data_IF_856768417073
#
_entry.id   IF_856768417073
#
_cell.length_a   1.000
_cell.length_b   1.000
_cell.length_c   1.000
_cell.angle_alpha   90.00
_cell.angle_beta   90.00
_cell.angle_gamma   90.00
#
_symmetry.space_group_name_H-M   'P 1'
#
loop_
_entity.id
_entity.type
_entity.pdbx_description
1 polymer ?
#
# COMPACT_ATOMS: atom_id res chain seq x y z
N UNK A 1 26.14 11.01 -3.82
CA UNK A 1 25.74 9.56 -3.61
C UNK A 1 24.34 9.05 -4.29
N UNK A 2 23.65 9.01 -5.24
CA UNK A 2 22.47 8.88 -6.18
C UNK A 2 22.21 7.46 -5.70
N UNK A 3 23.31 6.38 -5.86
CA UNK A 3 22.59 4.76 -5.96
C UNK A 3 22.12 4.22 -4.60
N UNK A 4 22.77 4.97 -3.67
CA UNK A 4 22.66 3.90 -2.27
C UNK A 4 21.00 5.00 -1.32
N UNK A 5 20.83 5.75 -1.17
CA UNK A 5 18.98 6.29 -1.10
C UNK A 5 18.02 5.56 -1.85
N UNK A 6 18.06 5.55 -3.24
CA UNK A 6 17.61 4.63 -3.96
C UNK A 6 16.85 3.19 -3.61
N UNK A 7 18.43 2.54 -3.50
CA UNK A 7 18.66 1.42 -3.05
C UNK A 7 17.39 0.96 -1.61
N UNK A 8 17.65 1.98 -0.53
CA UNK A 8 17.38 2.26 0.69
C UNK A 8 15.69 2.66 0.78
N UNK A 9 15.39 3.48 0.03
CA UNK A 9 14.43 3.98 -0.24
C UNK A 9 12.97 2.66 -0.77
N UNK A 10 13.80 1.85 -1.85
CA UNK A 10 13.06 0.93 -2.35
C UNK A 10 12.93 -0.20 -1.49
N UNK A 11 13.68 -0.42 -0.60
CA UNK A 11 13.62 -1.37 0.65
C UNK A 11 12.26 -0.89 1.69
N UNK A 12 12.78 -0.03 1.95
CA UNK A 12 11.74 0.81 2.70
C UNK A 12 10.22 1.17 2.52
N UNK A 13 10.43 1.31 1.15
CA UNK A 13 8.43 1.58 0.33
C UNK A 13 8.07 -0.32 0.17
N UNK A 14 9.12 -1.07 -0.14
CA UNK A 14 8.38 -2.72 -0.09
C UNK A 14 8.52 -2.93 1.69
N UNK A 15 9.17 -3.12 2.16
CA UNK A 15 8.67 -3.24 3.83
C UNK A 15 7.37 -2.51 4.27
N UNK A 16 6.98 -1.37 4.29
CA UNK A 16 6.08 -0.23 4.50
C UNK A 16 4.51 -0.90 3.54
N UNK A 17 5.04 -1.19 2.62
CA UNK A 17 3.66 -1.87 1.65
C UNK A 17 3.22 -3.52 2.34
N UNK A 18 4.77 -4.06 2.19
CA UNK A 18 3.59 -5.38 2.73
C UNK A 18 3.79 -5.68 4.13
N UNK A 19 4.05 -5.18 4.97
CA UNK A 19 3.68 -4.90 6.07
C UNK A 19 2.27 -4.34 6.46
N UNK A 20 1.98 -3.16 5.77
CA UNK A 20 0.39 -2.55 5.82
C UNK A 20 -0.26 -4.11 5.06
N UNK A 21 0.22 -4.66 3.86
CA UNK A 21 -0.41 -5.74 3.45
C UNK A 21 -1.19 -7.07 4.32
N UNK A 22 0.28 -7.21 4.87
CA UNK A 22 -0.02 -8.52 6.14
C UNK A 22 -0.93 -7.89 6.95
N UNK A 23 -1.15 -6.72 7.84
CA UNK A 23 -2.10 -6.46 8.47
C UNK A 23 -3.66 -6.47 8.15
N UNK A 24 -3.72 -6.00 6.76
CA UNK A 24 -5.11 -5.41 5.85
C UNK A 24 -5.77 -6.70 5.37
N UNK A 25 -4.70 -7.96 5.02
CA UNK A 25 -5.67 -8.98 4.92
C UNK A 25 -6.22 -9.65 6.03
N UNK A 26 -5.33 -9.68 7.35
CA UNK A 26 -5.78 -9.96 8.68
C UNK A 26 -7.42 -9.36 9.00
N UNK A 27 -7.28 -7.96 8.69
CA UNK A 27 -8.39 -7.09 9.57
C UNK A 27 -9.27 -7.53 8.57
N UNK A 28 -9.31 -7.53 7.57
CA UNK A 28 -10.34 -7.80 6.49
C UNK A 28 -10.87 -9.37 6.09
N UNK A 29 -9.82 -10.28 6.97
CA UNK A 29 -10.06 -11.69 6.65
C UNK A 29 -10.12 -12.15 5.12
N UNK A 30 -9.44 -11.29 4.35
CA UNK A 30 -9.28 -11.63 2.56
C UNK A 30 -7.83 -11.51 2.41
N UNK A 31 -7.53 -12.53 1.97
CA UNK A 31 -5.99 -12.84 1.48
C UNK A 31 -5.87 -11.77 0.18
N UNK A 32 -6.89 -11.98 -0.63
CA UNK A 32 -6.49 -10.68 -1.70
C UNK A 32 -6.58 -9.17 -1.13
N UNK A 33 -7.66 -8.89 -0.05
CA UNK A 33 -7.45 -7.00 0.36
C UNK A 33 -5.88 -6.81 -0.02
N UNK A 34 -5.56 -5.81 -0.75
CA UNK A 34 -4.91 -4.53 -0.71
C UNK A 34 -5.32 -3.15 0.33
N UNK A 35 -4.26 -2.68 0.41
CA UNK A 35 -4.34 -1.10 0.54
C UNK A 35 -5.28 0.09 -0.72
N UNK A 36 -4.63 -0.50 -1.10
CA UNK A 36 -5.06 -0.06 -2.81
C UNK A 36 -6.23 -0.18 -3.31
N UNK A 37 -7.69 -1.90 -2.83
CA UNK A 37 -8.54 -1.64 -3.15
C UNK A 37 -9.45 -0.60 -2.44
N UNK A 38 -8.51 -0.01 -0.98
CA UNK A 38 -9.51 1.06 -0.44
C UNK A 38 -9.01 2.75 -0.59
N UNK A 39 -8.58 2.76 -1.64
CA UNK A 39 -8.67 4.01 -2.46
C UNK A 39 -7.34 4.98 -2.04
N UNK A 40 -6.97 4.26 -0.80
CA UNK A 40 -5.53 5.02 -0.34
C UNK A 40 -4.63 5.49 -1.99
N UNK A 41 -4.48 4.45 -2.92
CA UNK A 41 -3.41 5.09 -3.88
C UNK A 41 -4.51 5.76 -4.83
N UNK A 42 -5.46 5.42 -5.19
CA UNK A 42 -6.49 6.63 -6.44
C UNK A 42 -6.65 8.32 -5.50
N UNK A 43 -6.30 8.31 -3.96
CA UNK A 43 -6.37 9.32 -3.08
C UNK A 43 -4.97 10.19 -3.33
N UNK A 44 -3.61 9.50 -3.45
CA UNK A 44 -2.52 9.63 -3.36
C UNK A 44 -2.14 10.54 -4.82
N UNK A 45 -2.56 9.40 -5.90
CA UNK A 45 -2.97 10.07 -7.63
C UNK A 45 -3.46 11.30 -7.79
N UNK A 46 -4.45 11.27 -6.62
CA UNK A 46 -5.50 12.80 -7.29
C UNK A 46 -4.45 14.32 -6.27
N UNK A 47 -3.80 13.74 -5.21
CA UNK A 47 -3.23 14.72 -4.59
C UNK A 47 -2.10 15.13 -5.43
N UNK A 48 -1.38 13.88 -5.77
CA UNK A 48 0.26 14.58 -6.82
C UNK A 48 -0.25 15.01 -8.36
N UNK A 49 -1.76 14.86 -8.75
CA UNK A 49 -2.10 15.11 -9.76
C UNK A 49 -2.22 16.71 -10.11
N UNK A 50 -3.10 16.90 -8.82
CA UNK A 50 -3.78 18.28 -8.16
C UNK A 50 -2.29 19.16 -8.47
N UNK A 51 -1.38 18.88 -7.62
CA UNK A 51 0.01 19.56 -7.70
C UNK A 51 0.45 19.38 -9.19
N UNK A 52 0.93 18.62 -9.91
CA UNK A 52 1.31 18.32 -11.14
C UNK A 52 0.81 19.55 -12.15
N UNK A 53 -0.75 19.38 -12.34
CA UNK A 53 -1.58 20.46 -13.34
C UNK A 53 -1.66 21.48 -12.78
N UNK A 54 -2.04 21.79 -11.72
CA UNK A 54 -1.77 23.13 -11.04
C UNK A 54 -0.12 24.14 -11.06
N UNK A 55 0.75 23.15 -10.91
CA UNK A 55 2.53 23.47 -10.71
C UNK A 55 2.64 24.48 -9.48
N UNK A 56 2.02 23.41 -8.55
CA UNK A 56 2.71 24.32 -6.87
C UNK A 56 3.42 23.63 -6.33
N UNK A 57 4.76 24.47 -5.82
CA UNK A 57 5.60 23.79 -5.44
C UNK A 57 6.20 24.48 -3.88
N UNK A 58 5.33 24.60 -2.81
CA UNK A 58 5.16 25.42 -1.65
C UNK A 58 6.20 24.72 -0.80
N UNK A 59 6.35 23.30 -0.79
CA UNK A 59 7.11 22.40 -0.11
C UNK A 59 8.57 22.18 -0.77
N UNK A 60 8.74 22.43 -1.86
CA UNK A 60 9.90 22.12 -2.92
C UNK A 60 9.44 20.47 -2.92
N UNK A 61 10.99 19.81 -2.89
CA UNK A 61 10.72 18.11 -3.23
C UNK A 61 9.92 17.42 -2.37
N UNK A 62 8.60 18.07 -1.36
CA UNK A 62 8.09 17.70 -0.47
C UNK A 62 6.37 17.63 -1.31
N UNK A 63 6.54 18.70 -1.72
CA UNK A 63 5.05 18.91 -2.03
C UNK A 63 4.22 17.97 -2.75
N UNK A 64 4.86 17.39 -3.70
CA UNK A 64 3.65 15.91 -4.29
C UNK A 64 3.70 14.82 -2.97
N UNK A 65 4.87 14.28 -2.25
CA UNK A 65 4.54 14.02 -1.17
C UNK A 65 3.58 13.90 0.02
N UNK A 66 3.78 15.36 0.60
CA UNK A 66 2.61 15.83 1.32
C UNK A 66 1.36 15.61 1.31
N UNK A 67 0.96 16.40 -0.85
CA UNK A 67 -0.35 16.36 -1.24
C UNK A 67 -0.74 14.46 -1.59
N UNK A 68 0.25 13.85 -1.71
CA UNK A 68 -0.48 12.54 -1.88
C UNK A 68 -0.90 11.69 -1.04
N UNK A 69 -0.25 12.27 0.86
CA UNK A 69 -0.08 11.43 1.58
C UNK A 69 -1.83 12.17 2.39
N UNK A 70 -1.90 13.14 2.03
CA UNK A 70 -3.11 14.02 2.23
C UNK A 70 -4.18 13.45 1.93
N UNK A 71 -4.20 13.37 0.56
CA UNK A 71 -5.43 13.07 -0.17
C UNK A 71 -5.46 11.37 -0.20
N UNK A 72 -4.49 10.41 0.17
CA UNK A 72 -4.58 9.13 0.74
C UNK A 72 -5.32 9.30 2.08
N UNK A 73 -4.67 9.74 3.28
CA UNK A 73 -5.76 9.63 4.37
C UNK A 73 -7.30 10.34 4.34
N UNK A 74 -7.13 11.15 3.68
CA UNK A 74 -8.60 12.04 3.61
C UNK A 74 -9.47 10.75 2.36
N UNK A 75 -9.02 10.16 1.67
CA UNK A 75 -9.58 9.04 0.67
C UNK A 75 -10.00 7.90 1.62
N UNK A 76 -9.20 7.47 2.44
CA UNK A 76 -9.44 6.22 3.39
C UNK A 76 -10.54 6.94 4.26
N UNK A 77 -10.24 8.07 4.76
CA UNK A 77 -11.12 8.90 5.82
C UNK A 77 -12.69 8.92 5.52
N UNK A 78 -12.53 9.34 4.30
CA UNK A 78 -13.93 9.22 3.69
C UNK A 78 -14.30 7.92 3.14
N UNK A 79 -13.60 6.67 3.29
CA UNK A 79 -14.01 4.96 2.81
C UNK A 79 -14.83 4.59 4.50
N UNK A 80 -13.93 4.83 5.34
CA UNK A 80 -13.90 4.64 6.68
C UNK A 80 -15.23 5.23 6.87
N UNK A 81 -15.51 6.63 6.92
CA UNK A 81 -17.01 7.41 7.18
C UNK A 81 -18.16 7.00 6.32
N UNK A 82 -17.65 7.06 4.85
CA UNK A 82 -19.40 6.09 4.79
C UNK A 82 -19.33 4.52 5.00
N UNK A 83 -18.55 3.85 5.08
CA UNK A 83 -18.77 2.61 5.80
C UNK A 83 -19.54 2.46 6.81
N UNK A 84 -19.37 3.32 7.88
CA UNK A 84 -19.20 3.38 8.91
C UNK A 84 -21.21 3.96 9.56
N UNK A 85 -21.70 4.95 8.56
CA UNK A 85 -22.61 5.43 8.23
C UNK A 85 -23.96 4.28 7.61
N UNK A 86 -23.53 3.48 6.63
CA UNK A 86 -23.89 2.37 6.01
C UNK A 86 -24.41 1.05 6.67
N UNK A 87 -22.77 0.76 7.28
CA UNK A 87 -22.91 -0.44 8.26
C UNK A 87 -22.53 -0.60 10.09
N UNK A 88 -23.14 -0.26 10.56
CA UNK A 88 -22.87 -0.36 12.02
C UNK A 88 -21.90 -0.93 12.53
N UNK A 89 -21.94 -2.64 11.89
CA UNK A 89 -21.07 -3.63 12.21
C UNK A 89 -19.70 -3.64 11.81
N UNK A 90 -19.78 -2.72 10.82
CA UNK A 90 -18.30 -2.30 9.98
C UNK A 90 -17.64 -3.33 9.28
N UNK A 91 -18.72 -4.06 8.82
CA UNK A 91 -18.23 -5.62 8.33
C UNK A 91 -16.89 -5.15 6.86
N UNK A 92 -16.06 -6.49 6.89
CA UNK A 92 -14.83 -6.18 5.72
C UNK A 92 -15.82 -5.81 4.31
N UNK A 93 -17.15 -6.89 4.16
CA UNK A 93 -17.31 -6.99 3.15
C UNK A 93 -17.94 -5.06 2.09
N UNK A 94 -18.19 -5.23 3.31
CA UNK A 94 -18.86 -3.28 3.17
C UNK A 94 -18.00 -2.49 2.94
N UNK A 95 -16.45 -2.47 3.73
CA UNK A 95 -15.20 -1.56 3.69
C UNK A 95 -14.93 -1.93 2.11
N UNK A 96 -14.30 -2.99 1.93
CA UNK A 96 -13.45 -3.26 0.48
C UNK A 96 -14.79 -2.83 -0.61
N UNK A 97 -15.91 -3.14 -0.64
CA UNK A 97 -17.01 -2.35 -1.83
C UNK A 97 -16.76 -1.01 -1.80
N UNK A 98 -17.12 -0.12 -0.06
CA UNK A 98 -16.94 1.42 -0.21
C UNK A 98 -15.67 1.94 -0.80
N UNK A 99 -14.43 1.45 -0.05
CA UNK A 99 -12.93 1.42 -0.76
C UNK A 99 -13.05 1.58 -2.16
N UNK A 100 -13.54 0.32 -3.15
CA UNK A 100 -13.25 0.35 -4.60
C UNK A 100 -14.52 1.25 -5.11
N UNK A 101 -15.23 1.85 -5.00
CA UNK A 101 -16.73 2.58 -5.47
C UNK A 101 -15.92 3.49 -5.53
N UNK A 102 -15.52 4.16 -4.13
CA UNK A 102 -14.65 5.39 -4.09
C UNK A 102 -13.24 5.44 -5.35
N UNK A 103 -12.39 4.78 -4.55
CA UNK A 103 -12.02 4.39 -5.87
C UNK A 103 -11.81 4.40 -7.47
N UNK A 104 -12.71 3.86 -7.83
CA UNK A 104 -13.07 4.06 -9.32
C UNK A 104 -13.65 5.74 -9.58
N UNK A 105 -14.35 6.25 -8.74
CA UNK A 105 -14.44 7.21 -8.97
C UNK A 105 -13.64 8.54 -8.74
N UNK A 106 -12.35 8.20 -7.54
CA UNK A 106 -11.20 9.47 -7.44
C UNK A 106 -10.54 9.12 -9.42
N UNK A 107 -10.69 7.61 -9.49
CA UNK A 107 -9.57 7.29 -10.76
C UNK A 107 -10.27 7.51 -12.00
N UNK A 108 -11.29 8.16 -12.15
CA UNK A 108 -11.70 8.64 -12.97
C UNK A 108 -11.70 9.85 -12.81
N UNK A 109 -12.02 10.76 -11.64
CA UNK A 109 -11.68 12.24 -11.67
C UNK A 109 -10.00 12.46 -12.85
N UNK A 110 -9.41 11.48 -11.67
CA UNK A 110 -7.76 11.98 -12.30
C UNK A 110 -7.24 11.62 -13.45
N UNK A 111 -7.86 10.62 -13.84
CA UNK A 111 -7.90 10.33 -15.78
C UNK A 111 -8.81 11.72 -16.20
N UNK A 112 -9.83 12.31 -16.40
CA UNK A 112 -10.36 13.51 -16.94
C UNK A 112 -8.90 14.67 -16.58
N UNK A 113 -8.78 15.05 -15.38
CA UNK A 113 -7.75 15.84 -15.07
C UNK A 113 -6.55 15.97 -15.71
N UNK A 114 -5.91 14.24 -15.91
CA UNK A 114 -4.35 14.49 -16.60
C UNK A 114 -4.75 14.36 -17.81
N UNK A 115 -6.27 13.99 -18.75
CA UNK A 115 -6.55 14.41 -20.13
C UNK A 115 -6.36 16.10 -20.24
N UNK A 116 -6.72 16.61 -18.89
CA UNK A 116 -7.29 18.36 -19.44
C UNK A 116 -5.28 18.88 -19.40
N UNK A 117 -4.81 18.41 -18.30
CA UNK A 117 -3.62 18.72 -18.02
C UNK A 117 -2.44 19.18 -19.16
N UNK A 118 -2.66 18.67 -20.88
CA UNK A 118 -2.16 19.05 -21.55
C UNK A 118 -0.68 18.09 -21.52
N UNK A 119 0.65 19.26 -21.58
CA UNK A 119 2.14 18.63 -21.57
C UNK A 119 2.11 18.02 -20.31
N UNK A 120 1.72 18.23 -19.10
CA UNK A 120 1.98 17.86 -17.46
C UNK A 120 1.13 16.36 -17.72
N UNK A 121 0.48 15.74 -18.91
CA UNK A 121 -0.64 14.55 -18.80
C UNK A 121 0.63 13.23 -18.58
N UNK A 122 2.06 13.46 -19.37
CA UNK A 122 3.13 12.15 -19.41
C UNK A 122 3.83 12.37 -17.95
N UNK A 123 3.83 13.63 -16.77
CA UNK A 123 3.92 13.57 -16.04
C UNK A 123 3.24 12.97 -14.82
N UNK A 124 1.68 13.09 -15.08
CA UNK A 124 0.98 12.42 -14.06
C UNK A 124 1.01 10.77 -14.32
N UNK A 125 1.38 10.30 -15.62
CA UNK A 125 1.39 9.13 -15.74
C UNK A 125 2.58 8.51 -15.39
N UNK A 126 3.95 8.91 -15.12
CA UNK A 126 4.66 8.40 -14.65
C UNK A 126 4.93 8.70 -13.46
N UNK A 127 4.18 9.44 -12.37
CA UNK A 127 4.00 9.57 -10.76
C UNK A 127 3.20 8.31 -10.48
N UNK A 128 2.15 7.87 -11.49
CA UNK A 128 0.92 7.00 -11.28
C UNK A 128 1.78 5.18 -11.27
N UNK A 129 2.97 5.06 -12.20
CA UNK A 129 3.65 3.70 -12.20
C UNK A 129 4.50 3.23 -11.49
N UNK A 130 5.10 4.33 -10.85
CA UNK A 130 6.29 4.46 -9.65
C UNK A 130 7.53 4.22 -9.67
N UNK A 131 8.19 5.09 -9.46
CA UNK A 131 9.97 5.30 -9.42
C UNK A 131 10.63 5.54 -8.16
N UNK A 132 11.62 4.95 -8.20
CA UNK A 132 12.16 5.75 -7.19
C UNK A 132 13.61 6.54 -7.67
N UNK A 133 13.52 7.29 -8.92
CA UNK A 133 14.44 8.12 -9.03
C UNK A 133 14.71 9.17 -8.94
N UNK A 134 15.66 9.95 -8.66
CA UNK A 134 15.71 11.22 -8.02
C UNK A 134 15.33 11.59 -6.60
N UNK A 135 15.01 10.50 -6.34
CA UNK A 135 14.72 10.85 -4.65
C UNK A 135 16.12 10.58 -3.56
N UNK A 136 16.09 11.37 -2.67
CA UNK A 136 17.45 11.86 -1.43
C UNK A 136 17.33 11.11 -0.21
N UNK A 137 18.21 11.31 0.71
CA UNK A 137 18.27 10.77 1.93
C UNK A 137 16.95 11.10 3.01
N UNK A 138 16.82 12.63 2.57
CA UNK A 138 15.36 12.96 3.44
C UNK A 138 14.29 12.41 2.80
N UNK A 139 14.01 11.88 1.58
CA UNK A 139 12.63 10.77 1.58
C UNK A 139 12.92 9.68 2.08
N UNK A 140 14.14 9.20 2.32
CA UNK A 140 14.24 7.73 2.90
C UNK A 140 14.33 7.98 4.45
N UNK A 141 14.35 9.14 5.18
CA UNK A 141 14.59 9.62 6.70
C UNK A 141 12.51 9.63 7.00
N UNK A 142 11.61 10.08 5.97
CA UNK A 142 10.98 9.91 6.49
C UNK A 142 10.17 8.76 6.80
N UNK A 143 10.25 8.16 5.38
CA UNK A 143 9.67 6.28 5.13
C UNK A 143 10.09 5.96 6.04
N UNK A 144 11.56 5.85 6.51
CA UNK A 144 12.26 5.37 7.42
C UNK A 144 11.15 5.26 8.91
N UNK A 145 11.28 6.71 9.24
CA UNK A 145 10.64 7.15 10.42
C UNK A 145 9.36 6.36 10.71
N UNK A 146 8.21 6.92 9.59
CA UNK A 146 6.74 6.21 10.02
C UNK A 146 6.69 5.00 9.65
N UNK A 147 7.60 4.08 8.97
CA UNK A 147 7.35 2.77 8.47
C UNK A 147 7.85 2.28 9.85
N UNK A 148 8.96 2.62 10.79
CA UNK A 148 9.18 2.22 11.94
C UNK A 148 8.18 2.38 13.26
N UNK A 149 7.20 3.06 13.24
CA UNK A 149 6.18 3.23 14.02
C UNK A 149 5.53 2.49 13.59
N UNK A 150 4.85 2.75 12.33
CA UNK A 150 3.45 2.00 11.97
C UNK A 150 3.82 0.38 12.38
N UNK A 151 5.12 -0.41 11.73
CA UNK A 151 5.48 -1.65 11.89
C UNK A 151 5.61 -1.86 13.66
N UNK A 152 6.14 -1.06 14.12
CA UNK A 152 6.03 -0.82 15.65
C UNK A 152 4.58 -1.19 16.24
N UNK A 153 3.66 -0.24 15.98
CA UNK A 153 2.43 -0.35 16.59
C UNK A 153 2.00 -1.67 16.66
N UNK A 154 1.63 -1.85 15.01
CA UNK A 154 1.21 -3.48 14.56
C UNK A 154 2.04 -4.55 15.29
N UNK A 155 3.24 -4.99 15.80
CA UNK A 155 3.75 -5.74 16.63
C UNK A 155 3.20 -5.49 18.03
N UNK A 156 2.83 -4.32 18.07
CA UNK A 156 2.13 -4.63 19.86
C UNK A 156 0.86 -4.62 19.66
N UNK A 157 0.20 -4.76 18.61
CA UNK A 157 -1.08 -5.25 18.40
C UNK A 157 -1.18 -6.60 17.55
N UNK A 158 -0.46 -7.22 17.38
CA UNK A 158 -0.01 -8.41 16.68
C UNK A 158 -0.93 -9.67 17.68
N UNK A 159 -1.57 -9.62 18.68
CA UNK A 159 -2.50 -10.49 19.86
C UNK A 159 -4.15 -10.11 18.89
N UNK A 160 -4.60 -8.87 18.69
CA UNK A 160 -6.06 -7.96 18.17
C UNK A 160 -5.40 -9.08 16.84
N UNK A 161 -4.40 -8.45 15.89
CA UNK A 161 -4.31 -9.18 14.65
C UNK A 161 -4.79 -10.87 14.58
N UNK A 162 -3.97 -11.68 14.99
CA UNK A 162 -4.33 -13.00 15.01
C UNK A 162 -5.83 -13.10 15.66
N UNK A 163 -6.66 -12.59 16.29
CA UNK A 163 -7.50 -12.76 16.79
C UNK A 163 -8.78 -12.82 15.93
N UNK A 164 -8.71 -11.10 15.48
CA UNK A 164 -9.42 -10.05 14.15
C UNK A 164 -9.38 -11.04 12.89
N UNK A 165 -8.06 -12.54 12.84
CA UNK A 165 -7.92 -13.44 11.83
C UNK A 165 -9.36 -14.35 12.15
N UNK A 166 -9.54 -15.20 13.19
CA UNK A 166 -10.18 -16.02 13.41
C UNK A 166 -11.81 -15.59 13.42
N UNK A 167 -12.08 -14.03 13.37
CA UNK A 167 -13.83 -13.58 13.58
C UNK A 167 -13.91 -12.75 14.09
N UNK A 168 -15.17 -11.83 14.12
CA UNK A 168 -15.45 -10.97 15.01
C UNK A 168 -16.02 -11.80 16.01
N UNK A 169 -16.51 -12.64 16.13
CA UNK A 169 -16.96 -13.24 17.62
C UNK A 169 -16.03 -13.95 18.37
N UNK A 170 -15.30 -14.46 17.95
CA UNK A 170 -14.15 -14.96 18.63
C UNK A 170 -13.28 -13.65 19.16
N UNK A 171 -13.02 -12.87 18.29
CA UNK A 171 -12.14 -11.49 18.78
C UNK A 171 -13.27 -10.21 19.97
N UNK A 172 -14.74 -10.53 19.93
CA UNK A 172 -15.26 -10.29 21.09
C UNK A 172 -15.29 -10.80 22.33
N UNK A 173 -15.32 -11.89 21.77
CA UNK A 173 -15.26 -13.13 23.01
C UNK A 173 -14.06 -12.73 23.76
N UNK A 174 -12.98 -12.21 23.56
CA UNK A 174 -11.71 -12.75 24.18
C UNK A 174 -11.76 -10.63 24.71
N UNK A 175 -12.62 -10.21 24.30
CA UNK A 175 -12.79 -8.93 25.06
C UNK A 175 -12.05 -7.34 23.92
N UNK A 176 -11.67 -7.88 22.93
CA UNK A 176 -11.52 -6.81 22.07
C UNK A 176 -13.01 -6.32 20.89
N UNK A 177 -12.96 -4.98 20.93
CA UNK A 177 -14.08 -4.46 19.76
C UNK A 177 -13.84 -4.30 18.67
N UNK A 178 -14.09 -5.34 17.84
CA UNK A 178 -13.78 -5.78 16.87
C UNK A 178 -13.97 -4.41 15.66
N UNK A 179 -14.90 -3.49 15.69
CA UNK A 179 -15.20 -2.46 15.02
C UNK A 179 -14.26 -1.64 15.47
N UNK A 180 -13.73 -1.19 16.77
CA UNK A 180 -12.83 0.10 16.48
C UNK A 180 -11.07 -0.66 16.30
N UNK A 181 -10.79 -1.55 16.56
CA UNK A 181 -9.92 -2.28 16.45
C UNK A 181 -9.49 -1.82 14.98
N UNK A 182 -10.42 -2.71 14.23
CA UNK A 182 -10.79 -2.58 12.32
C UNK A 182 -10.14 -1.12 12.04
N UNK A 183 -11.16 -0.04 12.71
CA UNK A 183 -10.49 1.50 12.02
C UNK A 183 -9.53 1.78 12.81
N UNK A 184 -8.67 1.71 13.62
CA UNK A 184 -7.47 2.02 14.08
C UNK A 184 -6.64 1.54 13.42
N UNK A 185 -6.67 -0.01 13.16
CA UNK A 185 -5.77 -0.41 12.13
C UNK A 185 -5.28 0.13 10.67
N UNK A 186 -6.72 -0.09 10.19
CA UNK A 186 -6.73 0.74 8.65
C UNK A 186 -6.36 2.55 8.54
N UNK A 187 -6.50 2.94 9.88
CA UNK A 187 -6.14 4.52 9.69
C UNK A 187 -4.61 4.47 9.50
N UNK A 188 -3.59 3.48 10.22
CA UNK A 188 -2.01 3.24 10.60
C UNK A 188 -1.81 2.32 9.02
N UNK A 189 -2.83 1.22 8.48
CA UNK A 189 -2.21 1.11 7.03
C UNK A 189 -2.53 2.43 6.64
N UNK A 190 -3.48 3.01 6.05
CA UNK A 190 -3.66 4.25 5.43
C UNK A 190 -2.18 5.32 5.59
N UNK A 191 -1.60 5.59 6.57
CA UNK A 191 -0.22 6.11 6.95
C UNK A 191 0.50 5.49 6.37
N UNK A 192 1.02 4.25 6.50
CA UNK A 192 1.93 3.45 6.04
C UNK A 192 2.07 3.35 4.63
N UNK A 193 1.01 3.13 3.85
CA UNK A 193 0.93 3.26 2.64
C UNK A 193 1.01 4.25 1.75
N UNK A 194 -0.18 5.44 2.66
CA UNK A 194 0.10 6.66 1.56
C UNK A 194 0.94 7.17 1.93
N UNK A 195 2.18 7.28 3.45
CA UNK A 195 3.59 7.45 3.17
C UNK A 195 4.69 7.19 2.03
N UNK A 196 4.43 5.20 1.95
CA UNK A 196 5.23 4.82 0.82
C UNK A 196 4.82 4.93 -0.53
N UNK A 197 3.53 5.68 -0.96
CA UNK A 197 2.80 5.36 -2.29
C UNK A 197 3.57 7.06 -2.81
N UNK A 198 3.06 8.23 -1.93
CA UNK A 198 3.34 9.28 -1.69
C UNK A 198 5.61 9.47 -2.22
N UNK A 199 6.13 9.03 -1.82
CA UNK A 199 7.29 9.24 -2.15
C UNK A 199 8.00 7.92 -3.35
N UNK A 200 7.39 7.10 -3.70
CA UNK A 200 7.51 6.10 -4.65
C UNK A 200 6.86 5.68 -5.72
N UNK A 201 5.32 6.60 -5.91
CA UNK A 201 4.49 6.40 -6.72
C UNK A 201 3.36 5.25 -6.20
N UNK A 202 2.70 4.54 -7.19
CA UNK A 202 1.65 3.61 -6.92
C UNK A 202 2.74 2.44 -7.72
N UNK A 203 2.82 1.24 -6.89
CA UNK A 203 3.51 0.09 -6.67
C UNK A 203 2.76 -0.55 -6.31
N UNK A 204 1.83 -1.87 -7.19
CA UNK A 204 1.18 -2.67 -6.53
C UNK A 204 2.38 -4.66 -6.71
N UNK A 205 1.30 -4.94 -6.03
CA UNK A 205 1.19 -6.57 -5.90
C UNK A 205 2.37 -6.87 -4.73
N UNK A 206 3.37 -6.24 -4.04
CA UNK A 206 4.14 -6.08 -2.71
C UNK A 206 3.18 -6.51 -1.90
N UNK A 207 2.79 -5.74 -1.53
CA UNK A 207 1.49 -6.00 0.05
C UNK A 207 0.86 -7.10 -0.31
N UNK A 208 0.87 -7.85 -1.44
CA UNK A 208 0.04 -9.46 -1.34
C UNK A 208 0.70 -10.51 -1.25
N UNK A 209 1.77 -10.24 -1.94
CA UNK A 209 2.70 -11.48 -2.26
C UNK A 209 3.67 -11.75 -1.24
N UNK A 210 4.50 -10.68 -0.64
CA UNK A 210 5.15 -10.97 0.75
C UNK A 210 4.83 -11.65 1.94
N UNK A 211 3.40 -11.39 2.24
CA UNK A 211 2.54 -11.93 3.28
C UNK A 211 2.37 -13.27 3.03
N UNK A 212 2.15 -13.76 1.85
CA UNK A 212 1.39 -15.03 1.15
C UNK A 212 2.67 -15.80 1.74
N UNK A 213 4.16 -15.44 0.85
CA UNK A 213 5.13 -15.96 0.98
C UNK A 213 5.29 -16.44 2.74
N UNK A 214 5.53 -15.39 3.34
CA UNK A 214 5.85 -15.58 4.80
C UNK A 214 4.69 -16.13 5.13
N UNK A 215 3.34 -16.70 5.55
CA UNK A 215 2.81 -17.34 5.86
C UNK A 215 2.87 -18.85 5.57
N UNK A 216 3.25 -18.78 4.43
CA UNK A 216 3.49 -20.60 3.79
C UNK A 216 4.98 -20.89 4.89
N UNK A 217 5.89 -20.06 5.00
CA UNK A 217 7.17 -20.48 5.74
C UNK A 217 6.97 -20.28 6.81
N UNK A 218 6.88 -19.84 7.52
CA UNK A 218 6.76 -18.67 9.25
C UNK A 218 5.56 -19.15 9.83
N UNK A 219 4.52 -19.65 9.41
CA UNK A 219 3.13 -19.63 9.39
C UNK A 219 2.52 -18.65 9.40
N UNK A 220 1.35 -18.67 10.40
CA UNK A 220 0.33 -16.89 10.20
C UNK A 220 0.48 -16.19 11.35
N UNK A 221 1.04 -16.57 12.76
CA UNK A 221 1.05 -15.25 13.87
C UNK A 221 1.50 -14.21 13.48
N UNK A 222 0.94 -13.26 13.73
CA UNK A 222 1.42 -11.61 13.22
C UNK A 222 2.75 -11.35 13.84
N UNK A 223 2.97 -11.88 14.94
CA UNK A 223 4.27 -11.28 15.78
C UNK A 223 5.70 -11.51 14.43
N UNK A 224 5.25 -12.72 13.84
CA UNK A 224 6.70 -13.12 13.30
C UNK A 224 6.10 -12.59 11.72
N UNK A 225 4.92 -12.58 10.99
CA UNK A 225 4.38 -12.20 9.78
C UNK A 225 4.41 -10.74 9.23
N UNK A 226 4.30 -9.41 10.33
CA UNK A 226 4.47 -8.54 9.97
C UNK A 226 5.95 -7.99 9.91
N UNK A 227 6.85 -8.80 11.04
CA UNK A 227 8.48 -8.33 10.77
C UNK A 227 8.94 -9.29 9.85
N UNK A 228 8.50 -10.18 9.01
CA UNK A 228 9.38 -11.09 8.19
C UNK A 228 8.19 -11.06 6.58
N UNK A 229 7.42 -10.03 7.08
CA UNK A 229 6.99 -9.27 5.51
C UNK A 229 7.74 -8.01 5.06
N UNK A 230 8.02 -7.29 5.91
CA UNK A 230 8.76 -6.33 5.78
C UNK A 230 10.28 -6.21 5.55
N UNK A 231 10.82 -7.25 5.67
CA UNK A 231 12.21 -7.72 4.67
C UNK A 231 11.26 -8.20 4.05
N UNK A 232 11.23 -9.22 3.72
CA UNK A 232 10.81 -10.02 2.07
C UNK A 232 10.06 -9.39 1.42
N UNK A 233 8.94 -8.28 1.80
CA UNK A 233 8.35 -7.12 0.79
C UNK A 233 9.69 -6.06 0.28
N UNK A 234 10.65 -5.96 1.55
CA UNK A 234 11.72 -5.09 1.37
C UNK A 234 12.33 -5.64 -0.03
N UNK A 235 13.12 -6.93 0.29
CA UNK A 235 14.14 -7.41 -0.54
C UNK A 235 13.65 -7.55 -2.10
N UNK A 236 12.45 -7.70 -2.36
CA UNK A 236 11.45 -8.32 -3.49
C UNK A 236 11.44 -6.90 -4.23
N UNK A 237 11.21 -6.01 -3.63
CA UNK A 237 11.11 -4.58 -3.96
C UNK A 237 12.74 -3.69 -5.00
N UNK A 238 13.44 -4.24 -3.86
CA UNK A 238 14.99 -4.17 -4.52
C UNK A 238 15.52 -4.33 -5.52
N UNK A 239 15.00 -5.77 -5.76
CA UNK A 239 15.31 -6.62 -6.97
C UNK A 239 14.82 -6.32 -7.91
N UNK A 240 13.11 -6.31 -7.89
CA UNK A 240 12.45 -5.72 -8.76
C UNK A 240 13.09 -4.19 -9.23
N UNK A 241 13.60 -3.03 -8.59
CA UNK A 241 13.87 -1.98 -9.18
C UNK A 241 15.24 -2.13 -9.78
N UNK A 242 16.56 -2.90 -9.29
CA UNK A 242 17.37 -3.25 -10.03
C UNK A 242 16.69 -3.86 -11.57
N UNK A 243 15.48 -4.87 -11.65
CA UNK A 243 15.55 -5.72 -12.92
C UNK A 243 14.72 -4.16 -13.72
N UNK A 244 13.90 -3.11 -13.13
CA UNK A 244 13.60 -2.07 -13.89
C UNK A 244 14.72 -1.25 -14.53
N UNK A 245 15.89 -1.16 -14.07
CA UNK A 245 16.96 -0.45 -14.80
C UNK A 245 17.64 -1.17 -15.43
N UNK A 246 17.42 -2.25 -15.22
CA UNK A 246 19.03 -3.22 -16.10
C UNK A 246 17.98 -3.96 -17.44
N UNK A 247 17.08 -3.97 -17.03
CA UNK A 247 16.42 -5.17 -18.31
C UNK A 247 16.31 -4.29 -19.94
N UNK A 248 15.89 -2.96 -19.51
CA UNK A 248 15.90 -1.79 -20.80
C UNK A 248 17.16 -0.83 -20.86
N UNK A 249 17.70 -1.05 -20.41
CA UNK A 249 19.24 0.41 -20.27
C UNK A 249 19.25 0.34 -21.76
N UNK A 250 19.61 2.13 -21.78
CA UNK A 250 19.46 3.16 -20.99
C UNK A 250 18.41 3.97 -20.14
N UNK A 251 17.35 3.30 -20.88
CA UNK A 251 15.90 3.51 -20.50
C UNK A 251 15.29 2.88 -18.81
N UNK A 252 14.52 3.67 -18.07
CA UNK A 252 14.22 2.90 -17.23
C UNK A 252 12.63 2.46 -17.13
N UNK A 253 12.46 1.16 -16.78
CA UNK A 253 11.16 0.94 -16.45
C UNK A 253 10.75 1.28 -14.91
N UNK A 254 9.07 1.84 -15.47
CA UNK A 254 7.95 2.25 -14.14
C UNK A 254 8.50 0.64 -13.20
N UNK A 255 8.58 0.94 -12.04
CA UNK A 255 9.06 -0.35 -11.03
C UNK A 255 7.61 -1.06 -10.81
N UNK A 256 6.73 -0.20 -10.52
CA UNK A 256 5.42 -0.72 -10.44
C UNK A 256 4.79 -1.81 -11.89
N UNK A 257 5.44 -1.32 -12.95
CA UNK A 257 5.07 -2.29 -13.85
C UNK A 257 5.91 -3.88 -13.81
N UNK A 258 6.88 -3.71 -13.40
CA UNK A 258 8.04 -5.20 -12.91
C UNK A 258 7.48 -5.39 -12.29
N UNK A 259 6.96 -5.14 -10.94
CA UNK A 259 6.01 -5.95 -10.08
C UNK A 259 5.19 -6.24 -10.34
N UNK A 260 4.10 -5.68 -11.23
CA UNK A 260 2.70 -6.29 -11.65
C UNK A 260 3.45 -7.20 -12.64
N UNK A 261 4.25 -7.46 -13.55
CA UNK A 261 4.69 -8.27 -14.46
C UNK A 261 5.09 -9.93 -13.41
N UNK A 262 5.97 -9.87 -11.86
CA UNK A 262 6.68 -10.84 -11.58
C UNK A 262 5.41 -11.31 -10.60
N UNK A 263 4.34 -9.97 -9.86
CA UNK A 263 3.21 -10.45 -9.29
C UNK A 263 2.10 -11.16 -9.25
N UNK A 264 1.88 -10.78 -10.44
CA UNK A 264 0.33 -11.14 -11.12
C UNK A 264 0.63 -12.71 -11.93
N UNK A 265 1.33 -13.45 -12.35
CA UNK A 265 1.52 -14.74 -12.40
C UNK A 265 2.00 -15.80 -11.20
N UNK A 266 2.78 -14.47 -10.57
CA UNK A 266 3.21 -15.48 -9.30
C UNK A 266 1.82 -15.88 -7.93
N UNK A 267 0.92 -14.27 -8.11
CA UNK A 267 -0.34 -14.57 -7.46
C UNK A 267 -1.70 -15.28 -7.89
N UNK A 268 -1.55 -15.91 -8.76
CA UNK A 268 -2.62 -16.95 -9.81
C UNK A 268 -2.28 -18.20 -9.68
N UNK A 269 -0.49 -18.33 -9.44
CA UNK A 269 -0.06 -19.35 -9.63
C UNK A 269 -0.56 -20.13 -7.70
N UNK A 270 -0.06 -19.00 -6.85
CA UNK A 270 -0.39 -19.53 -5.40
C UNK A 270 -2.08 -19.60 -4.97
N UNK A 271 -2.61 -18.43 -5.39
CA UNK A 271 -4.06 -19.09 -5.61
C UNK A 271 -4.55 -20.11 -5.98
N UNK A 272 -4.33 -20.96 -7.22
CA UNK A 272 -4.58 -22.27 -8.13
C UNK A 272 -4.62 -23.21 -7.40
N UNK A 273 -3.07 -23.26 -7.15
CA UNK A 273 -2.74 -24.23 -6.25
C UNK A 273 -3.48 -24.57 -5.26
N UNK A 274 -3.32 -23.53 -4.46
CA UNK A 274 -4.48 -23.76 -2.54
C UNK A 274 -5.79 -24.64 -3.41
N UNK A 275 -5.87 -23.86 -4.42
CA UNK A 275 -7.54 -24.69 -5.06
C UNK A 275 -7.58 -26.09 -5.06
N UNK A 276 -6.13 -26.35 -5.27
CA UNK A 276 -6.12 -28.00 -5.86
C UNK A 276 -6.47 -28.91 -4.61
N UNK A 277 -5.41 -28.33 -3.55
CA UNK A 277 -5.01 -28.91 -2.00
C UNK A 277 -6.32 -29.26 -1.42
N UNK A 278 -7.54 -28.51 -1.74
CA UNK A 278 -8.49 -28.33 -0.90
C UNK A 278 -9.51 -29.09 -1.34
N UNK A 279 -9.57 -29.78 -2.66
CA UNK A 279 -10.16 -30.57 -3.31
C UNK A 279 -9.43 -32.03 -3.13
#
# INVERSE_FOLDING_TARGET
DIRMPRVVLAFLTGAALSASGAAVQSVLRNPLASPYTLGVSSGASFGAGLVIAAGFTFLGQFTLAAAGLVFALLTMFAAVAFTSRIDKNFESSTIVLTGMVLSLFISAIVNIMANLAGEKYKQILKWQTGSFSGRGWSSCAVVAVVSVICIFIYMHRSKELDLMSFGNEQAASAGIDPAGTRRFLLIIMSVLTGTAVAFSGVIGFVDMIAPQIVRRIFGAKHSVVIPMSAVVGGTFMVICDIAARTVTAPSELPVGTVTALVGAPFFAYVFFKKRRNSQ
#
